data_IF_827825712793
#
_entry.id   IF_827825712793
#
_cell.length_a   1.000
_cell.length_b   1.000
_cell.length_c   1.000
_cell.angle_alpha   90.00
_cell.angle_beta   90.00
_cell.angle_gamma   90.00
#
_symmetry.space_group_name_H-M   'P 1'
#
loop_
_entity.id
_entity.type
_entity.pdbx_description
1 polymer ?
#
# COMPACT_ATOMS: atom_id res chain seq x y z
N UNK A 1 -60.77 -20.33 51.10
CA UNK A 1 -60.99 -21.75 50.49
C UNK A 1 -60.12 -22.00 49.52
N UNK A 2 -59.28 -22.72 49.11
CA UNK A 2 -59.21 -24.47 49.08
C UNK A 2 -60.26 -25.02 48.07
N UNK A 3 -60.11 -25.54 46.99
CA UNK A 3 -58.36 -26.16 46.33
C UNK A 3 -58.68 -27.08 45.68
N UNK A 4 -57.25 -27.19 44.77
CA UNK A 4 -57.06 -28.62 43.72
C UNK A 4 -58.15 -29.35 43.21
N UNK A 5 -58.52 -29.62 42.22
CA UNK A 5 -58.18 -30.71 41.43
C UNK A 5 -58.89 -31.05 39.49
N UNK A 6 -58.82 -31.73 38.72
CA UNK A 6 -57.51 -32.49 38.03
C UNK A 6 -57.80 -32.70 36.93
N UNK A 7 -56.76 -32.86 35.98
CA UNK A 7 -56.17 -33.79 34.49
C UNK A 7 -57.69 -33.19 33.98
N UNK A 8 -57.50 -33.80 32.04
CA UNK A 8 -55.92 -34.30 31.09
C UNK A 8 -56.27 -34.56 29.87
N UNK A 9 -55.80 -34.78 28.97
CA UNK A 9 -55.33 -35.05 27.64
C UNK A 9 -55.88 -34.59 26.21
N UNK A 10 -55.74 -34.85 25.07
CA UNK A 10 -56.61 -34.12 23.97
C UNK A 10 -56.30 -33.56 22.98
N UNK A 11 -54.98 -33.39 22.40
CA UNK A 11 -54.44 -33.34 21.03
C UNK A 11 -55.86 -32.83 20.19
N UNK A 12 -55.68 -31.92 19.48
CA UNK A 12 -56.02 -31.32 17.97
C UNK A 12 -54.56 -30.39 17.56
N UNK A 13 -54.48 -30.80 16.04
CA UNK A 13 -53.13 -30.53 15.37
C UNK A 13 -53.95 -29.25 14.43
N UNK A 14 -52.93 -27.99 14.62
CA UNK A 14 -52.58 -26.88 13.01
C UNK A 14 -51.56 -26.89 13.00
N UNK A 15 -51.10 -27.11 11.54
CA UNK A 15 -50.29 -26.31 10.96
C UNK A 15 -50.89 -24.79 10.56
N UNK A 16 -49.69 -23.83 10.84
CA UNK A 16 -49.47 -22.58 10.13
C UNK A 16 -48.10 -22.76 9.94
N UNK A 17 -47.67 -22.28 8.61
CA UNK A 17 -46.20 -22.36 8.45
C UNK A 17 -45.48 -21.44 8.93
N UNK A 18 -43.78 -21.47 9.43
CA UNK A 18 -43.34 -20.63 9.37
C UNK A 18 -42.71 -20.60 7.67
N UNK A 19 -42.33 -19.63 7.46
CA UNK A 19 -41.39 -19.63 6.16
C UNK A 19 -40.45 -19.29 6.51
N UNK A 20 -39.23 -20.64 6.24
CA UNK A 20 -37.33 -20.26 6.37
C UNK A 20 -37.29 -19.72 5.20
N UNK A 21 -37.17 -18.19 5.38
CA UNK A 21 -36.43 -17.27 4.60
C UNK A 21 -34.73 -17.72 4.47
N UNK A 22 -34.42 -18.52 3.14
CA UNK A 22 -32.80 -18.44 3.33
C UNK A 22 -31.70 -17.43 3.38
N UNK A 23 -31.85 -16.79 4.34
CA UNK A 23 -30.74 -15.74 4.33
C UNK A 23 -29.46 -15.68 4.23
N UNK A 24 -29.07 -16.57 2.85
CA UNK A 24 -27.35 -16.70 2.50
C UNK A 24 -27.29 -15.60 1.47
N UNK A 25 -26.87 -14.70 1.73
CA UNK A 25 -26.06 -13.43 1.04
C UNK A 25 -25.40 -13.96 0.25
N UNK A 26 -25.09 -14.07 -1.30
CA UNK A 26 -23.67 -14.92 -2.20
C UNK A 26 -23.05 -13.16 -2.61
N UNK A 27 -21.74 -12.69 -1.66
CA UNK A 27 -20.86 -12.22 -1.92
C UNK A 27 -19.24 -12.49 -1.91
N UNK A 28 -18.43 -12.51 -2.48
CA UNK A 28 -18.38 -11.20 -3.69
C UNK A 28 -17.90 -12.01 -4.64
N UNK A 29 -17.62 -12.89 -5.49
CA UNK A 29 -16.49 -13.30 -6.69
C UNK A 29 -16.87 -12.57 -7.45
N UNK A 30 -17.68 -11.84 -7.84
CA UNK A 30 -17.89 -10.44 -9.71
C UNK A 30 -16.75 -9.37 -9.18
N UNK A 31 -16.87 -9.08 -8.01
CA UNK A 31 -16.26 -7.53 -7.53
C UNK A 31 -14.45 -7.50 -7.28
N UNK A 32 -14.12 -9.35 -6.74
CA UNK A 32 -12.49 -9.84 -7.14
C UNK A 32 -12.29 -10.01 -8.28
N UNK A 33 -12.75 -10.69 -9.23
CA UNK A 33 -12.39 -10.89 -10.65
C UNK A 33 -11.95 -9.48 -11.50
N UNK A 34 -13.21 -8.79 -11.13
CA UNK A 34 -12.45 -7.06 -11.66
C UNK A 34 -11.44 -6.44 -10.97
N UNK A 35 -11.02 -6.08 -9.78
CA UNK A 35 -10.12 -5.97 -9.36
C UNK A 35 -9.00 -6.43 -9.89
N UNK A 36 -8.86 -8.09 -9.88
CA UNK A 36 -7.92 -8.78 -10.40
C UNK A 36 -7.45 -8.24 -11.90
N UNK A 37 -8.27 -8.35 -12.97
CA UNK A 37 -8.43 -7.77 -13.76
C UNK A 37 -8.09 -6.77 -14.05
N UNK A 38 -8.17 -5.45 -13.33
CA UNK A 38 -7.62 -4.28 -13.05
C UNK A 38 -6.31 -4.14 -12.83
N UNK A 39 -5.91 -4.57 -11.89
CA UNK A 39 -4.69 -4.71 -11.71
C UNK A 39 -3.19 -5.72 -12.66
N UNK A 40 -4.25 -7.29 -13.50
CA UNK A 40 -3.48 -7.05 -14.30
C UNK A 40 -3.10 -6.50 -15.66
N UNK A 41 -4.22 -5.47 -16.31
CA UNK A 41 -4.24 -4.52 -16.94
C UNK A 41 -3.10 -3.43 -16.66
N UNK A 42 -3.12 -3.50 -15.26
CA UNK A 42 -2.42 -2.19 -15.09
C UNK A 42 -0.42 -2.40 -14.88
N UNK A 43 -0.70 -3.66 -14.38
CA UNK A 43 1.45 -4.25 -14.18
C UNK A 43 1.45 -4.34 -15.70
N UNK A 44 0.62 -4.77 -16.85
CA UNK A 44 1.01 -5.07 -18.17
C UNK A 44 1.51 -3.48 -19.21
N UNK A 45 0.69 -2.53 -18.19
CA UNK A 45 1.02 -1.22 -18.61
C UNK A 45 2.60 -0.39 -18.00
N UNK A 46 2.17 -1.11 -17.23
CA UNK A 46 3.43 0.04 -16.53
C UNK A 46 5.14 -1.42 -16.68
N UNK A 47 4.56 -2.26 -16.64
CA UNK A 47 5.98 -3.95 -17.04
C UNK A 47 6.51 -3.17 -19.00
N UNK A 48 5.32 -2.47 -19.57
CA UNK A 48 6.10 -2.66 -21.00
C UNK A 48 5.81 -1.03 -21.22
N UNK A 49 5.84 -0.17 -20.42
CA UNK A 49 5.66 0.91 -20.76
C UNK A 49 6.17 2.12 -20.07
N UNK A 50 7.09 1.74 -19.32
CA UNK A 50 8.30 1.66 -18.45
C UNK A 50 9.56 3.30 -18.67
N UNK A 51 9.34 4.41 -18.16
CA UNK A 51 10.61 5.57 -18.10
C UNK A 51 11.33 5.54 -17.24
N UNK A 52 11.32 4.94 -16.18
CA UNK A 52 11.93 4.89 -15.32
C UNK A 52 12.91 4.20 -15.36
N UNK A 53 15.11 4.96 -15.03
CA UNK A 53 15.51 3.79 -14.70
C UNK A 53 16.44 4.70 -13.38
N UNK A 54 16.81 3.22 -12.69
CA UNK A 54 18.10 3.69 -11.46
C UNK A 54 19.30 4.57 -12.18
N UNK A 55 19.30 6.06 -12.16
CA UNK A 55 20.18 6.81 -12.62
C UNK A 55 20.39 8.58 -12.06
N UNK A 56 21.39 8.93 -11.92
CA UNK A 56 21.30 10.19 -11.83
C UNK A 56 20.78 11.31 -12.57
N UNK A 57 20.96 10.86 -14.15
CA UNK A 57 20.65 11.72 -15.34
C UNK A 57 19.21 11.75 -14.74
N UNK A 58 18.69 10.67 -14.38
CA UNK A 58 16.93 10.78 -14.51
C UNK A 58 16.31 11.20 -13.10
N UNK A 59 16.84 10.99 -11.76
CA UNK A 59 16.61 12.04 -10.78
C UNK A 59 16.11 13.51 -11.25
N UNK A 60 17.46 14.29 -11.85
CA UNK A 60 17.98 15.33 -12.08
C UNK A 60 17.05 15.62 -13.63
N UNK A 61 16.21 14.42 -14.23
CA UNK A 61 15.26 14.86 -15.61
C UNK A 61 14.09 15.67 -14.39
N UNK A 62 13.78 15.10 -13.25
CA UNK A 62 12.39 14.71 -12.75
C UNK A 62 12.16 16.48 -12.74
N UNK A 63 13.36 17.56 -12.29
CA UNK A 63 12.93 18.94 -11.87
C UNK A 63 12.19 19.71 -12.96
N UNK A 64 12.47 18.91 -14.44
CA UNK A 64 12.39 19.89 -15.24
C UNK A 64 10.88 19.20 -16.14
N UNK A 65 10.84 17.88 -15.90
CA UNK A 65 9.09 17.21 -16.57
C UNK A 65 8.07 17.95 -16.33
N UNK A 66 6.83 18.02 -16.90
CA UNK A 66 5.84 18.32 -16.70
C UNK A 66 4.89 17.63 -15.05
N UNK A 67 4.42 18.54 -14.38
CA UNK A 67 4.18 17.95 -13.17
C UNK A 67 3.12 17.33 -13.10
N UNK A 68 2.55 17.41 -14.43
CA UNK A 68 1.06 16.23 -14.75
C UNK A 68 2.09 14.68 -15.94
N UNK A 69 3.43 15.11 -15.83
CA UNK A 69 4.68 13.61 -16.37
C UNK A 69 4.43 12.54 -15.27
N UNK A 70 4.56 11.26 -15.31
CA UNK A 70 4.59 10.40 -14.52
C UNK A 70 5.87 9.42 -14.24
N UNK A 71 6.35 9.24 -13.06
CA UNK A 71 7.39 8.28 -13.37
C UNK A 71 7.14 6.38 -13.16
N UNK A 72 7.05 5.86 -13.99
CA UNK A 72 6.77 4.67 -14.07
C UNK A 72 7.80 3.26 -14.49
N UNK A 73 6.95 2.18 -13.93
CA UNK A 73 7.80 1.17 -13.63
C UNK A 73 8.93 0.94 -12.72
N UNK A 74 9.51 -0.09 -13.07
CA UNK A 74 10.67 -0.65 -11.79
C UNK A 74 11.89 -0.08 -12.44
N UNK A 75 12.85 0.00 -11.75
CA UNK A 75 14.58 0.75 -12.36
C UNK A 75 15.76 -0.22 -12.31
N UNK A 76 15.88 -1.72 -11.35
CA UNK A 76 16.87 -2.69 -11.46
C UNK A 76 16.35 -3.47 -12.19
N UNK A 77 15.53 -4.16 -12.00
CA UNK A 77 14.76 -5.40 -12.59
C UNK A 77 13.46 -5.32 -13.00
N UNK A 78 13.37 -6.35 -14.36
CA UNK A 78 11.65 -6.24 -14.82
C UNK A 78 10.70 -6.46 -13.72
N UNK A 79 9.51 -6.19 -13.79
CA UNK A 79 8.44 -6.32 -12.80
C UNK A 79 7.87 -7.76 -12.58
N UNK A 80 7.59 -8.32 -11.52
CA UNK A 80 6.82 -9.16 -11.58
C UNK A 80 5.62 -8.97 -10.46
N UNK A 81 4.51 -9.63 -11.56
CA UNK A 81 2.80 -9.45 -11.31
C UNK A 81 3.08 -10.27 -9.66
N UNK A 82 3.30 -10.98 -9.33
CA UNK A 82 3.41 -11.20 -7.97
C UNK A 82 3.47 -10.31 -6.95
N UNK A 83 4.66 -9.96 -7.01
CA UNK A 83 5.43 -8.61 -5.88
C UNK A 83 4.39 -7.56 -6.21
N UNK A 84 3.89 -6.57 -7.62
CA UNK A 84 3.52 -6.22 -7.89
C UNK A 84 1.99 -6.37 -6.99
N UNK A 85 1.01 -7.13 -6.96
CA UNK A 85 -0.37 -7.16 -6.42
C UNK A 85 0.25 -7.15 -4.85
N UNK A 86 1.45 -7.84 -4.59
CA UNK A 86 1.40 -7.27 -2.95
C UNK A 86 1.71 -6.17 -2.29
N UNK A 87 2.51 -5.48 -3.11
CA UNK A 87 2.93 -4.07 -2.95
C UNK A 87 1.54 -3.14 -2.95
N UNK A 88 0.78 -3.36 -4.10
CA UNK A 88 -0.64 -2.47 -4.02
C UNK A 88 -1.46 -2.47 -2.83
N UNK A 89 -1.80 -4.20 -2.98
CA UNK A 89 -2.44 -4.73 -1.80
C UNK A 89 -2.01 -4.26 -0.19
N UNK A 90 -0.58 -4.51 0.06
CA UNK A 90 -0.08 -3.88 1.25
C UNK A 90 0.11 -2.22 1.31
N UNK A 91 0.15 -1.56 0.60
CA UNK A 91 -0.01 -0.29 0.52
C UNK A 91 -1.59 0.40 0.79
N UNK A 92 -2.77 -0.47 0.58
CA UNK A 92 -4.04 -0.33 0.70
C UNK A 92 -4.10 -0.54 1.82
N UNK A 93 -3.81 -2.17 2.45
CA UNK A 93 -4.34 -2.02 3.96
C UNK A 93 -3.16 -1.49 4.77
N UNK A 94 -1.60 -0.61 4.78
CA UNK A 94 -1.58 -0.13 5.22
C UNK A 94 -2.24 1.60 5.95
N UNK A 95 -2.70 2.08 4.23
CA UNK A 95 -3.39 2.94 4.26
C UNK A 95 -4.86 2.96 4.89
N UNK A 96 -5.34 1.93 5.29
CA UNK A 96 -6.66 1.80 5.93
C UNK A 96 -6.61 2.11 7.33
N UNK A 97 -5.19 2.28 8.24
CA UNK A 97 -5.35 2.96 9.33
C UNK A 97 -4.96 4.55 9.14
N UNK A 98 -5.82 5.16 10.19
CA UNK A 98 -6.24 6.26 9.71
C UNK A 98 -5.11 7.58 10.10
N UNK A 99 -4.11 7.09 10.79
CA UNK A 99 -2.34 7.94 11.02
C UNK A 99 -1.91 7.81 9.93
N UNK A 100 -2.07 6.38 9.18
CA UNK A 100 -1.28 6.16 8.43
C UNK A 100 -1.56 6.56 6.59
N UNK A 101 -3.17 6.82 6.77
CA UNK A 101 -3.69 7.10 5.66
C UNK A 101 -3.47 8.96 4.74
N UNK A 102 -1.93 8.93 4.30
CA UNK A 102 -1.60 10.50 4.05
C UNK A 102 -1.84 9.86 2.51
N UNK A 103 -1.74 11.74 2.39
CA UNK A 103 -2.41 11.75 0.50
C UNK A 103 -0.91 11.24 -0.49
N UNK A 104 0.15 11.73 0.30
CA UNK A 104 1.64 11.89 -0.11
C UNK A 104 1.83 10.79 -0.32
N UNK A 105 1.61 9.59 0.29
CA UNK A 105 2.56 8.12 0.17
C UNK A 105 0.76 7.79 -1.29
N UNK A 106 2.21 7.44 -2.31
CA UNK A 106 1.67 6.60 -3.61
C UNK A 106 0.42 5.23 -3.56
N UNK A 107 -0.39 5.09 -3.80
CA UNK A 107 -1.18 3.84 -4.08
C UNK A 107 -0.55 3.03 -4.82
N UNK A 108 0.21 3.32 -5.82
CA UNK A 108 1.44 2.24 -6.31
C UNK A 108 2.66 2.98 -6.82
N UNK A 109 3.51 2.18 -6.43
CA UNK A 109 4.95 2.59 -6.08
C UNK A 109 5.37 2.86 -7.47
N UNK A 110 4.94 1.69 -8.72
CA UNK A 110 4.82 1.81 -10.30
C UNK A 110 4.30 3.07 -10.61
N UNK A 111 4.04 3.94 -10.60
CA UNK A 111 3.31 5.05 -10.70
C UNK A 111 3.17 6.13 -10.36
N UNK A 112 4.49 7.01 -10.59
CA UNK A 112 3.88 8.54 -9.39
C UNK A 112 4.50 9.85 -10.28
N UNK A 113 2.72 10.52 -9.72
CA UNK A 113 3.32 11.78 -10.34
C UNK A 113 4.64 12.62 -10.55
N UNK A 114 5.11 13.36 -11.39
CA UNK A 114 6.18 14.14 -11.36
C UNK A 114 6.19 15.84 -10.49
N UNK A 115 4.87 16.10 -9.92
CA UNK A 115 4.86 16.92 -9.04
C UNK A 115 4.98 16.15 -7.68
N UNK A 116 4.30 15.04 -7.27
CA UNK A 116 4.77 14.56 -6.04
C UNK A 116 6.12 13.62 -5.62
N UNK A 117 7.08 13.69 -6.85
CA UNK A 117 8.15 13.16 -6.81
C UNK A 117 9.10 14.60 -6.24
N UNK A 118 8.48 15.90 -7.23
CA UNK A 118 9.44 16.91 -6.92
C UNK A 118 9.37 17.59 -5.59
N UNK A 119 7.79 17.53 -4.89
CA UNK A 119 7.34 17.57 -3.67
C UNK A 119 8.07 16.88 -2.92
N UNK A 120 8.33 15.43 -2.73
CA UNK A 120 9.29 14.78 -2.12
C UNK A 120 10.76 14.41 -1.99
N UNK A 121 11.06 14.65 -3.13
CA UNK A 121 12.49 15.42 -3.03
C UNK A 121 13.34 16.59 -2.66
N UNK A 122 12.20 17.19 -2.62
CA UNK A 122 12.66 19.06 -1.57
C UNK A 122 12.58 18.97 -0.16
N UNK A 123 11.79 17.27 0.60
CA UNK A 123 11.94 17.03 1.72
C UNK A 123 13.42 16.09 2.43
N UNK A 124 14.45 15.84 0.62
CA UNK A 124 15.60 14.65 1.24
C UNK A 124 16.58 15.41 1.83
N UNK A 125 16.53 16.65 1.61
CA UNK A 125 18.04 17.26 2.06
C UNK A 125 17.27 18.69 3.30
N UNK A 126 16.37 18.06 4.41
CA UNK A 126 16.06 19.03 5.42
C UNK A 126 16.62 18.48 6.82
N UNK A 127 16.73 19.46 7.95
CA UNK A 127 17.55 18.62 8.86
C UNK A 127 16.38 18.36 10.02
N UNK A 128 16.36 17.01 10.08
CA UNK A 128 15.74 16.34 11.40
C UNK A 128 16.59 16.84 12.70
N UNK A 129 15.50 16.77 13.53
CA UNK A 129 15.90 16.18 14.80
C UNK A 129 16.36 15.52 15.52
N UNK A 130 16.87 15.48 16.64
CA UNK A 130 17.46 14.06 17.07
C UNK A 130 16.65 12.73 17.28
N UNK A 131 15.36 13.11 17.55
CA UNK A 131 14.19 12.53 18.23
C UNK A 131 13.93 11.60 16.55
N UNK A 132 13.68 12.56 15.79
CA UNK A 132 13.27 12.07 13.94
C UNK A 132 13.79 11.26 13.16
N UNK A 133 15.42 12.25 13.56
CA UNK A 133 16.65 11.06 13.00
C UNK A 133 16.70 9.47 13.64
N UNK A 134 16.41 9.39 14.89
CA UNK A 134 16.16 8.33 15.15
C UNK A 134 15.47 7.52 14.53
N UNK A 135 14.52 7.97 14.22
CA UNK A 135 13.16 7.28 13.40
C UNK A 135 13.76 6.90 11.98
N UNK A 136 14.47 7.76 11.16
CA UNK A 136 14.89 7.75 10.34
C UNK A 136 16.21 6.13 9.97
N UNK A 137 17.29 6.13 10.95
CA UNK A 137 17.95 5.79 11.22
C UNK A 137 17.66 3.93 11.60
N UNK A 138 16.55 4.30 11.94
CA UNK A 138 16.05 2.94 12.34
C UNK A 138 15.39 2.17 11.25
N UNK A 139 14.47 2.89 10.05
CA UNK A 139 14.28 2.48 8.96
C UNK A 139 15.71 2.25 7.63
N UNK A 140 16.82 2.85 7.94
CA UNK A 140 17.57 3.09 7.23
C UNK A 140 18.21 1.60 7.60
N UNK A 141 17.96 0.70 8.72
CA UNK A 141 18.49 -0.07 9.55
C UNK A 141 17.60 -1.67 8.87
N UNK A 142 16.53 -1.39 9.28
CA UNK A 142 15.62 -2.50 9.38
C UNK A 142 15.13 -2.76 7.82
N UNK A 143 14.99 -2.20 6.68
CA UNK A 143 13.98 -2.01 5.59
C UNK A 143 15.25 -3.17 5.11
N UNK A 144 14.34 -3.98 4.11
CA UNK A 144 15.02 -4.98 3.26
C UNK A 144 16.19 -4.41 2.65
N UNK A 145 16.09 -3.44 1.74
CA UNK A 145 16.88 -2.39 0.87
C UNK A 145 18.00 -1.95 1.39
N UNK A 146 17.98 -1.41 2.83
CA UNK A 146 18.65 -0.50 3.75
C UNK A 146 18.94 0.88 3.65
N UNK A 147 17.64 1.00 3.31
CA UNK A 147 17.40 2.57 2.82
C UNK A 147 15.60 2.20 2.20
N UNK A 148 15.43 3.52 1.39
CA UNK A 148 14.70 3.77 0.67
C UNK A 148 14.17 3.02 -0.94
N UNK A 149 15.51 2.38 -1.20
CA UNK A 149 15.61 1.56 -2.55
C UNK A 149 17.23 1.25 -2.57
N UNK A 150 17.34 -0.11 -3.13
CA UNK A 150 18.32 -0.61 -3.10
C UNK A 150 20.02 0.54 -3.51
N UNK A 151 19.82 1.32 -3.93
CA UNK A 151 20.48 2.08 -4.74
C UNK A 151 19.78 3.59 -4.40
N UNK A 152 21.43 4.64 -4.73
CA UNK A 152 20.91 6.46 -3.98
C UNK A 152 20.46 6.55 -5.79
N UNK A 153 19.30 6.23 -6.63
CA UNK A 153 19.03 6.81 -7.60
C UNK A 153 17.94 6.92 -6.98
N UNK A 154 16.73 7.87 -7.93
CA UNK A 154 15.51 8.95 -7.90
C UNK A 154 14.59 8.33 -6.92
N UNK A 155 14.34 6.90 -6.70
CA UNK A 155 13.38 6.67 -5.94
C UNK A 155 14.13 6.74 -4.57
N UNK A 156 15.41 6.38 -4.22
CA UNK A 156 16.15 7.01 -2.91
C UNK A 156 15.85 8.22 -2.24
N UNK A 157 15.03 8.93 -3.11
CA UNK A 157 15.56 10.77 -2.91
C UNK A 157 14.01 11.04 -2.70
N UNK A 158 13.30 10.28 -3.52
CA UNK A 158 11.62 9.82 -3.10
C UNK A 158 11.32 10.00 -2.15
N UNK A 159 11.82 8.52 -1.94
CA UNK A 159 10.90 7.24 -0.95
C UNK A 159 12.10 8.01 0.17
N UNK A 160 12.86 9.17 0.42
CA UNK A 160 13.70 9.30 1.99
C UNK A 160 12.95 10.60 2.32
N UNK A 161 12.76 11.56 1.10
CA UNK A 161 12.22 12.62 1.60
C UNK A 161 10.91 12.51 2.03
N UNK A 162 10.40 11.38 1.53
CA UNK A 162 8.86 11.33 1.99
C UNK A 162 8.95 10.57 3.31
N UNK A 163 9.85 9.59 3.95
CA UNK A 163 10.19 9.57 4.94
C UNK A 163 10.21 10.58 5.91
N UNK A 164 11.09 11.29 5.87
CA UNK A 164 11.48 12.55 6.50
C UNK A 164 10.04 13.63 6.77
N UNK A 165 9.55 13.73 5.24
CA UNK A 165 8.06 14.26 5.61
C UNK A 165 6.82 13.89 6.70
N UNK A 166 6.63 12.52 6.28
CA UNK A 166 6.31 11.89 7.47
C UNK A 166 6.39 11.71 8.44
N UNK A 167 7.73 11.80 9.18
CA UNK A 167 8.04 11.82 10.86
C UNK A 167 8.31 13.26 11.16
N UNK A 168 8.10 14.01 10.52
CA UNK A 168 8.09 15.95 10.74
C UNK A 168 7.04 15.99 10.99
N UNK A 169 5.84 15.59 9.92
CA UNK A 169 4.38 16.05 9.51
C UNK A 169 3.51 15.18 10.25
N UNK A 170 3.78 14.27 10.78
CA UNK A 170 2.70 12.59 10.87
C UNK A 170 3.00 11.69 11.77
N UNK A 171 4.30 12.10 12.55
CA UNK A 171 4.66 11.20 13.81
C UNK A 171 5.00 9.76 13.80
N UNK A 172 5.09 10.06 12.21
CA UNK A 172 5.50 8.18 11.89
C UNK A 172 6.96 7.72 12.58
N UNK A 173 6.92 6.46 13.23
CA UNK A 173 8.09 5.77 13.59
C UNK A 173 8.88 4.93 12.60
N UNK A 174 9.83 4.81 12.68
CA UNK A 174 10.95 4.13 12.31
C UNK A 174 10.67 2.85 11.51
N UNK A 175 9.63 2.12 12.45
CA UNK A 175 8.98 0.54 12.01
C UNK A 175 7.48 0.87 11.03
N UNK A 176 7.15 2.04 10.93
CA UNK A 176 5.90 2.54 9.95
C UNK A 176 6.81 2.94 8.85
N UNK A 177 7.86 3.50 9.05
CA UNK A 177 8.97 4.20 7.37
C UNK A 177 9.29 2.49 6.90
N UNK A 178 9.94 1.57 7.81
CA UNK A 178 10.48 0.27 7.72
C UNK A 178 9.33 -0.90 6.98
N UNK A 179 7.84 -0.60 7.10
CA UNK A 179 7.06 -0.86 6.31
C UNK A 179 6.40 -0.64 4.77
N UNK A 180 6.68 1.09 4.74
CA UNK A 180 6.38 1.80 3.61
C UNK A 180 7.26 1.78 2.86
N UNK A 181 8.72 1.62 2.90
CA UNK A 181 9.78 1.39 2.05
C UNK A 181 9.29 -0.25 1.48
N UNK A 182 9.60 -0.82 2.20
CA UNK A 182 9.45 -2.54 2.29
C UNK A 182 8.17 -3.06 1.12
N UNK A 183 7.20 -2.45 1.29
CA UNK A 183 5.71 -2.11 0.19
C UNK A 183 6.09 -1.38 -0.60
N UNK A 184 6.68 -0.08 -1.06
CA UNK A 184 7.00 0.79 -2.02
C UNK A 184 8.31 0.77 -2.71
N UNK A 185 9.23 -0.43 -2.62
CA UNK A 185 10.03 -1.41 -3.57
C UNK A 185 10.05 -0.93 -4.38
N UNK A 186 10.33 0.26 -5.87
CA UNK A 186 10.28 -0.15 -6.88
C UNK A 186 11.55 -0.32 -7.82
N UNK A 187 12.50 -1.51 -7.18
CA UNK A 187 13.37 -2.38 -7.87
C UNK A 187 13.24 -2.86 -8.86
N UNK A 188 11.70 -3.55 -8.71
CA UNK A 188 11.68 -4.76 -9.43
C UNK A 188 12.16 -6.27 -9.07
N UNK A 189 11.80 -6.99 -9.94
CA UNK A 189 11.98 -8.50 -9.57
C UNK A 189 11.01 -9.78 -8.85
N UNK A 190 11.09 -10.63 -8.11
CA UNK A 190 10.30 -11.35 -7.94
C UNK A 190 10.26 -11.90 -6.41
N UNK A 191 11.56 -11.08 -5.87
CA UNK A 191 12.27 -11.20 -4.56
C UNK A 191 12.89 -10.16 -3.89
N UNK A 192 13.08 -9.85 -2.83
CA UNK A 192 13.67 -8.65 -2.16
C UNK A 192 15.15 -8.68 -2.67
N UNK A 193 15.39 -7.62 -3.01
CA UNK A 193 17.22 -7.45 -3.43
C UNK A 193 18.25 -7.47 -2.56
N UNK A 194 18.14 -8.38 -1.76
CA UNK A 194 18.90 -8.38 -0.26
C UNK A 194 20.75 -8.40 -1.16
N UNK A 195 21.29 -6.99 -0.84
CA UNK A 195 22.27 -6.41 -2.08
C UNK A 195 23.73 -6.60 -0.74
#
# INVERSE_FOLDING_TARGET
MNKQTIFAIAIAALFIGGIFSLGRSPEPEQSIHFADTALAVKFEELSQNGNSSCSATFKDSIATMSDKARLKSSCCSPMSIHRYSEQVEGLEKFKLISSQNIPEIPDDPYDIEARLAKQLISYYDIELTPEEQTAYDYAMLNSSEKGPCCCKCWRWYVYGGLAEFLIQNHDFTGEQITELWNLSDGCGGDNEHHH
#
